data_IF_921554493240
#
_entry.id   IF_921554493240
#
_cell.length_a   1.000
_cell.length_b   1.000
_cell.length_c   1.000
_cell.angle_alpha   90.00
_cell.angle_beta   90.00
_cell.angle_gamma   90.00
#
_symmetry.space_group_name_H-M   'P 1'
#
loop_
_entity.id
_entity.type
_entity.pdbx_description
1 polymer ?
#
# COMPACT_ATOMS: atom_id res chain seq x y z
N UNK A 1 8.89 -0.30 -15.03
CA UNK A 1 8.04 0.92 -14.46
C UNK A 1 7.18 0.42 -13.29
N UNK A 2 7.44 1.59 -12.65
CA UNK A 2 6.84 1.74 -10.99
C UNK A 2 6.08 2.30 -11.16
N UNK A 3 4.99 2.51 -10.36
CA UNK A 3 3.94 2.95 -10.14
C UNK A 3 4.16 3.53 -8.30
N UNK A 4 4.43 4.23 -7.74
CA UNK A 4 4.73 4.95 -6.46
C UNK A 4 3.60 5.15 -6.22
N UNK A 5 2.86 4.94 -4.96
CA UNK A 5 2.34 5.81 -3.77
C UNK A 5 3.02 6.94 -2.89
N UNK A 6 2.12 7.92 -2.90
CA UNK A 6 3.05 9.49 -1.97
C UNK A 6 2.04 9.11 -0.83
N UNK A 7 2.71 8.75 0.43
CA UNK A 7 2.44 8.88 2.15
C UNK A 7 2.08 10.35 2.49
N UNK A 8 0.82 10.19 3.27
CA UNK A 8 0.35 11.56 3.99
C UNK A 8 1.17 11.76 4.82
N UNK A 9 1.68 13.07 5.52
CA UNK A 9 2.77 13.53 6.13
C UNK A 9 2.40 13.31 7.73
N UNK A 10 0.95 12.79 8.14
CA UNK A 10 0.77 12.14 9.39
C UNK A 10 0.25 10.55 9.28
N UNK A 11 1.86 9.79 8.72
CA UNK A 11 1.63 8.40 8.29
C UNK A 11 2.40 7.55 9.39
N UNK A 12 2.10 6.43 10.21
CA UNK A 12 2.84 5.73 11.03
C UNK A 12 4.34 5.36 10.24
N UNK A 13 4.75 5.16 9.04
CA UNK A 13 5.64 4.65 8.01
C UNK A 13 6.57 5.74 7.52
N UNK A 14 6.27 7.18 8.14
CA UNK A 14 7.53 8.23 8.07
C UNK A 14 8.87 7.66 7.88
N UNK A 15 8.93 7.18 9.28
CA UNK A 15 10.44 6.52 9.60
C UNK A 15 11.03 5.61 8.30
N UNK A 16 10.07 4.62 8.08
CA UNK A 16 10.35 3.22 6.86
C UNK A 16 10.29 4.14 5.42
N UNK A 17 9.64 4.87 5.21
CA UNK A 17 9.62 5.17 3.88
C UNK A 17 9.59 7.42 3.84
N UNK A 18 11.37 7.85 4.15
CA UNK A 18 11.73 9.16 4.34
C UNK A 18 11.32 10.09 3.33
N UNK A 19 11.32 9.92 2.28
CA UNK A 19 10.60 10.33 0.66
C UNK A 19 9.43 10.40 0.83
N UNK A 20 8.31 9.77 1.36
CA UNK A 20 6.96 9.55 1.66
C UNK A 20 6.73 8.51 0.25
N UNK A 21 7.36 7.90 -0.73
CA UNK A 21 7.26 7.31 -1.68
C UNK A 21 7.25 5.69 -1.43
N UNK A 22 6.18 5.38 -1.54
CA UNK A 22 5.97 3.55 -2.07
C UNK A 22 5.75 3.04 -2.95
N UNK A 23 6.82 1.68 -3.74
CA UNK A 23 6.65 1.29 -4.58
C UNK A 23 5.10 0.32 -4.86
N UNK A 24 4.62 0.55 -5.59
CA UNK A 24 3.15 0.02 -5.44
C UNK A 24 2.83 -0.97 -6.95
N UNK A 25 2.43 -1.94 -6.68
CA UNK A 25 2.01 -3.19 -7.56
C UNK A 25 0.88 -2.58 -8.51
N UNK A 26 -0.60 -2.83 -7.58
CA UNK A 26 -1.56 -2.77 -8.07
C UNK A 26 -2.84 -1.99 -7.18
N UNK A 27 -3.78 -1.65 -7.56
CA UNK A 27 -5.17 -1.17 -6.50
C UNK A 27 -6.18 -2.67 -6.44
N UNK A 28 -6.38 -2.47 -5.25
CA UNK A 28 -7.16 -4.03 -5.03
C UNK A 28 -8.17 -3.63 -3.84
N UNK A 29 -9.61 -4.13 -3.88
CA UNK A 29 -10.51 -3.96 -2.73
C UNK A 29 -10.20 -4.88 -1.89
N UNK A 30 -9.93 -4.59 -0.54
CA UNK A 30 -10.05 -5.30 0.97
C UNK A 30 -10.96 -6.41 0.98
N UNK A 31 -10.51 -7.66 1.27
CA UNK A 31 -11.77 -8.58 1.44
C UNK A 31 -12.09 -8.52 3.01
N UNK A 32 -13.76 -8.84 2.87
CA UNK A 32 -14.50 -9.27 2.37
C UNK A 32 -14.92 -8.01 1.12
N UNK A 33 -14.93 -8.69 -0.13
CA UNK A 33 -15.08 -7.75 -1.51
C UNK A 33 -16.79 -7.60 -1.51
N UNK A 34 -16.87 -6.29 -0.61
CA UNK A 34 -18.22 -5.65 -0.84
C UNK A 34 -17.98 -4.50 -1.47
N UNK A 35 -18.90 -3.94 -1.76
CA UNK A 35 -19.28 -2.20 -2.12
C UNK A 35 -18.83 -1.63 -1.13
N UNK A 36 -18.57 -1.60 -0.07
CA UNK A 36 -18.15 -0.65 1.24
C UNK A 36 -16.67 -0.95 1.93
N UNK A 37 -15.81 -2.14 0.90
CA UNK A 37 -14.97 -2.78 1.16
C UNK A 37 -13.73 -1.42 1.28
N UNK A 38 -12.96 -0.98 2.45
CA UNK A 38 -11.68 -0.54 1.82
C UNK A 38 -11.33 -0.77 0.70
N UNK A 39 -10.41 0.26 -0.14
CA UNK A 39 -9.59 0.22 -0.79
C UNK A 39 -8.04 0.06 -0.57
N UNK A 40 -7.40 -0.72 -0.83
CA UNK A 40 -6.40 -0.56 -0.60
C UNK A 40 -5.03 -0.69 -2.04
N UNK A 41 -3.93 -0.52 -1.87
CA UNK A 41 -2.30 0.11 -2.92
C UNK A 41 -1.74 -1.83 -2.61
N UNK A 42 -1.89 -2.34 -3.23
CA UNK A 42 -0.44 -3.79 -3.26
C UNK A 42 0.98 -3.23 -3.02
N UNK A 43 1.46 -2.64 -2.33
CA UNK A 43 3.16 -2.21 -2.13
C UNK A 43 4.20 -3.52 -2.76
N UNK A 44 5.07 -3.52 -4.00
CA UNK A 44 5.92 -4.03 -4.13
C UNK A 44 6.90 -4.31 -3.31
N UNK A 45 6.78 -5.36 -2.65
CA UNK A 45 7.72 -5.73 -1.96
C UNK A 45 9.11 -6.09 -2.53
N UNK A 46 9.58 -6.17 -3.36
CA UNK A 46 10.47 -6.53 -4.24
C UNK A 46 11.18 -5.58 -4.28
N UNK A 47 10.75 -4.50 -4.92
CA UNK A 47 11.34 -3.11 -4.51
C UNK A 47 11.70 -2.35 -3.13
N UNK A 48 11.37 -3.12 -1.72
CA UNK A 48 12.01 -2.01 -0.54
C UNK A 48 13.05 -2.69 -0.37
N UNK A 49 14.26 -1.73 0.26
CA UNK A 49 15.38 -1.85 0.57
C UNK A 49 14.98 -3.25 2.12
N UNK A 50 16.41 -4.18 2.32
CA UNK A 50 16.48 -4.93 3.39
C UNK A 50 15.87 -4.29 4.75
N UNK A 51 16.49 -2.93 4.84
CA UNK A 51 16.18 -2.18 5.89
C UNK A 51 14.70 -1.75 6.66
N UNK A 52 13.94 -1.35 4.86
CA UNK A 52 12.81 -1.44 5.28
C UNK A 52 11.93 -2.39 5.23
N UNK A 53 11.90 -3.70 5.20
CA UNK A 53 11.22 -4.99 5.16
C UNK A 53 11.35 -5.37 6.38
N UNK A 54 12.35 -5.20 7.23
CA UNK A 54 12.58 -5.55 8.34
C UNK A 54 12.05 -4.63 9.51
N UNK A 55 11.86 -3.11 9.23
CA UNK A 55 11.05 -2.14 10.09
C UNK A 55 9.76 -2.53 9.83
N UNK A 56 9.01 -2.67 8.51
CA UNK A 56 8.05 -2.81 8.28
C UNK A 56 7.54 -4.62 9.03
N UNK A 57 8.28 -5.36 9.29
CA UNK A 57 8.06 -6.69 9.97
C UNK A 57 8.19 -6.21 11.15
N UNK A 58 8.84 -5.73 11.93
CA UNK A 58 8.53 -5.66 13.31
C UNK A 58 7.43 -5.10 13.53
N UNK A 59 7.06 -4.21 13.08
CA UNK A 59 5.64 -3.03 13.53
C UNK A 59 5.02 -4.37 13.04
N UNK A 60 4.53 -4.79 12.04
CA UNK A 60 3.24 -5.87 11.53
C UNK A 60 3.20 -7.27 12.27
N UNK A 61 5.30 -7.56 12.83
CA UNK A 61 5.22 -8.80 14.07
C UNK A 61 4.24 -8.32 15.08
N UNK A 62 4.20 -6.54 15.36
CA UNK A 62 3.91 -6.80 16.92
C UNK A 62 2.26 -6.95 16.94
N UNK A 63 1.52 -6.57 15.47
CA UNK A 63 0.43 -6.52 15.64
C UNK A 63 -0.44 -7.34 15.32
N UNK A 64 0.12 -8.54 14.60
CA UNK A 64 -0.38 -9.75 14.15
C UNK A 64 -0.74 -10.76 14.95
N UNK A 65 -1.39 -10.87 15.71
CA UNK A 65 -1.06 -12.38 16.97
C UNK A 65 -1.28 -13.75 16.32
N UNK A 66 -1.79 -13.77 15.06
CA UNK A 66 -1.72 -14.95 14.29
C UNK A 66 -0.41 -15.62 13.54
N UNK A 67 0.57 -14.45 13.55
CA UNK A 67 1.68 -14.82 12.48
C UNK A 67 2.66 -15.87 13.49
N UNK A 68 2.67 -16.88 12.58
CA UNK A 68 3.59 -18.30 12.87
C UNK A 68 4.68 -17.68 13.31
N UNK A 69 6.03 -16.31 12.75
CA UNK A 69 7.29 -16.39 12.71
C UNK A 69 7.57 -15.08 12.23
N UNK A 70 8.22 -13.99 12.69
CA UNK A 70 9.11 -13.02 12.21
C UNK A 70 9.34 -13.61 10.62
N UNK A 71 10.16 -14.50 10.42
CA UNK A 71 10.51 -15.06 9.08
C UNK A 71 9.22 -14.98 7.97
N UNK A 72 7.90 -15.31 8.48
CA UNK A 72 6.70 -15.54 7.84
C UNK A 72 6.14 -13.79 7.60
N UNK A 73 6.74 -13.09 8.58
CA UNK A 73 6.23 -11.43 7.80
C UNK A 73 7.10 -11.32 7.05
N UNK A 74 8.56 -11.26 7.04
CA UNK A 74 9.59 -11.03 5.74
C UNK A 74 8.97 -11.49 4.59
N UNK A 75 8.49 -12.43 4.97
CA UNK A 75 8.33 -13.17 3.64
C UNK A 75 6.76 -12.62 2.88
N UNK A 76 5.84 -12.67 3.87
CA UNK A 76 4.83 -11.94 3.39
C UNK A 76 4.73 -10.20 2.54
N UNK A 77 5.77 -9.90 3.17
CA UNK A 77 5.86 -8.31 3.01
C UNK A 77 6.68 -8.36 1.47
N UNK A 78 7.93 -9.12 1.38
CA UNK A 78 8.27 -9.44 -0.08
C UNK A 78 7.45 -10.19 -1.02
N UNK A 79 6.81 -10.64 -0.71
CA UNK A 79 5.18 -10.79 -2.29
C UNK A 79 4.51 -9.82 -2.09
N UNK A 80 4.76 -9.19 -1.56
CA UNK A 80 3.60 -8.10 -1.78
C UNK A 80 2.34 -7.90 -0.48
N UNK A 81 2.35 -6.61 0.40
CA UNK A 81 1.38 -6.68 1.45
C UNK A 81 0.30 -5.26 1.14
N UNK A 82 -0.51 -5.37 1.29
CA UNK A 82 -1.64 -4.18 1.28
C UNK A 82 -1.53 -3.28 2.27
N UNK A 83 -1.63 -2.07 1.70
CA UNK A 83 -1.84 -0.70 2.63
C UNK A 83 -3.21 -0.04 2.28
N UNK A 84 -3.53 0.45 3.21
CA UNK A 84 -4.77 1.56 3.08
C UNK A 84 -4.86 2.64 2.23
N UNK A 85 -5.59 2.71 0.80
CA UNK A 85 -5.55 4.22 0.01
C UNK A 85 -5.89 5.33 1.19
N UNK A 86 -6.48 5.40 2.08
CA UNK A 86 -6.73 6.41 2.84
C UNK A 86 -4.98 7.21 3.94
N UNK A 87 -3.87 6.21 3.21
CA UNK A 87 -2.93 6.44 4.03
C UNK A 87 -1.75 7.40 2.90
N UNK A 88 -2.53 7.45 1.65
CA UNK A 88 -2.06 8.39 0.79
C UNK A 88 -2.64 9.36 0.42
N UNK A 89 -1.78 10.13 -0.47
CA UNK A 89 -2.29 11.44 -0.69
C UNK A 89 -2.42 11.70 -2.27
N UNK A 90 -2.04 10.34 -2.84
CA UNK A 90 -2.30 10.31 -4.07
C UNK A 90 -1.05 9.11 -4.56
N UNK A 91 -0.96 9.00 -6.07
CA UNK A 91 0.09 8.24 -7.06
C UNK A 91 0.45 8.79 -7.93
N UNK A 92 1.70 8.37 -8.02
CA UNK A 92 2.34 8.68 -10.12
C UNK A 92 2.81 7.31 -10.45
N UNK A 93 2.29 7.22 -11.62
CA UNK A 93 2.96 6.13 -12.51
C UNK A 93 3.13 6.65 -13.64
N UNK A 94 3.89 6.23 -14.69
CA UNK A 94 4.16 5.95 -15.89
C UNK A 94 3.54 5.53 -16.75
N UNK A 95 2.65 3.97 -16.36
CA UNK A 95 1.55 3.43 -16.86
C UNK A 95 0.16 3.98 -16.86
N UNK A 96 0.07 4.48 -18.27
CA UNK A 96 -0.96 4.88 -18.88
C UNK A 96 -2.28 3.89 -18.53
N UNK A 97 -2.00 3.05 -18.61
CA UNK A 97 -3.15 2.11 -18.25
C UNK A 97 -3.93 1.84 -16.49
N UNK A 98 -2.95 1.98 -15.42
CA UNK A 98 -3.29 2.48 -14.03
C UNK A 98 -4.10 3.77 -13.99
N UNK A 99 -4.00 4.64 -14.46
CA UNK A 99 -4.44 5.79 -14.42
C UNK A 99 -5.74 5.53 -15.11
N UNK A 100 -6.28 4.85 -15.69
CA UNK A 100 -7.81 4.41 -15.86
C UNK A 100 -8.75 3.79 -14.53
N UNK A 101 -8.01 3.22 -13.81
CA UNK A 101 -8.53 2.49 -13.07
C UNK A 101 -8.37 3.14 -11.79
N UNK A 102 -7.51 4.08 -11.40
CA UNK A 102 -7.44 5.15 -10.24
C UNK A 102 -9.02 6.63 -10.76
N UNK A 103 -8.98 6.83 -12.02
CA UNK A 103 -10.09 7.99 -12.86
C UNK A 103 -11.32 7.68 -12.43
N UNK A 104 -11.63 6.18 -12.47
CA UNK A 104 -12.68 5.57 -12.37
C UNK A 104 -13.50 5.48 -11.13
N UNK A 105 -13.13 6.72 -9.76
CA UNK A 105 -13.75 6.83 -8.77
C UNK A 105 -14.01 8.00 -8.40
N UNK A 106 -13.92 9.07 -9.54
CA UNK A 106 -14.28 10.49 -8.90
C UNK A 106 -15.54 10.91 -9.63
N UNK A 107 -16.53 10.24 -9.98
CA UNK A 107 -18.35 10.34 -10.56
C UNK A 107 -19.14 9.83 -8.93
N UNK A 108 -18.57 10.14 -7.71
CA UNK A 108 -19.76 10.86 -6.86
C UNK A 108 -20.01 11.72 -6.00
N UNK A 109 -19.12 12.93 -6.88
CA UNK A 109 -19.65 14.35 -6.33
C UNK A 109 -20.69 14.67 -6.85
N UNK A 110 -21.95 14.52 -6.16
CA UNK A 110 -23.21 14.59 -6.03
C UNK A 110 -22.63 16.46 -6.78
N UNK A 111 -23.69 16.27 -8.01
CA UNK A 111 -24.42 18.23 -8.52
C UNK A 111 -25.99 17.97 -8.76
N UNK A 112 -26.37 18.42 -7.63
CA UNK A 112 -28.23 18.82 -8.42
C UNK A 112 -28.91 18.97 -9.69
#
# INVERSE_FOLDING_TARGET
>A
MTTFGHLCEDNPFATIFPSGLVPLLFIMPIRPRGKEAPLCYLVNGAELTEEQVQQLAKMMYSTWPECESFQAVVTYIRSGFPLRTAWFRGVSTTDLKQLSLLDGNEYDRGQP
#
